data_IF_302432467968
#
_entry.id   IF_302432467968
#
_cell.length_a   1.000
_cell.length_b   1.000
_cell.length_c   1.000
_cell.angle_alpha   90.00
_cell.angle_beta   90.00
_cell.angle_gamma   90.00
#
_symmetry.space_group_name_H-M   'P 1'
#
loop_
_entity.id
_entity.type
_entity.pdbx_description
1 polymer ?
#
# COMPACT_ATOMS: atom_id res chain seq x y z
N UNK A 1 -19.63 -37.05 -23.86
CA UNK A 1 -20.38 -36.03 -23.14
C UNK A 1 -19.07 -35.74 -22.14
N UNK A 2 -17.84 -36.69 -21.97
CA UNK A 2 -16.83 -36.64 -20.77
C UNK A 2 -15.93 -35.47 -21.62
N UNK A 3 -16.02 -35.49 -22.81
CA UNK A 3 -14.67 -34.31 -23.65
C UNK A 3 -15.02 -33.49 -23.44
N UNK A 4 -16.15 -32.88 -23.84
CA UNK A 4 -16.79 -31.18 -23.91
C UNK A 4 -16.45 -30.66 -22.40
N UNK A 5 -15.89 -31.51 -21.00
CA UNK A 5 -15.73 -30.86 -20.33
C UNK A 5 -14.73 -30.71 -19.78
N UNK A 6 -13.83 -31.38 -20.71
CA UNK A 6 -12.24 -31.16 -20.19
C UNK A 6 -11.85 -30.20 -21.44
N UNK A 7 -12.59 -30.11 -22.05
CA UNK A 7 -12.21 -29.24 -23.42
C UNK A 7 -12.79 -27.43 -22.77
N UNK A 8 -14.01 -27.46 -21.97
CA UNK A 8 -14.50 -26.39 -21.43
C UNK A 8 -13.11 -25.98 -20.52
N UNK A 9 -12.68 -27.07 -19.64
CA UNK A 9 -12.36 -26.30 -18.22
C UNK A 9 -10.65 -26.41 -19.10
N UNK A 10 -9.98 -26.85 -20.06
CA UNK A 10 -9.19 -26.27 -20.51
C UNK A 10 -9.36 -25.14 -21.19
N UNK A 11 -10.57 -24.52 -22.07
CA UNK A 11 -10.38 -23.02 -22.46
C UNK A 11 -10.97 -22.17 -21.61
N UNK A 12 -11.49 -22.57 -20.36
CA UNK A 12 -11.24 -21.28 -19.14
C UNK A 12 -9.88 -21.36 -18.65
N UNK A 13 -8.73 -22.03 -18.96
CA UNK A 13 -7.30 -22.45 -18.50
C UNK A 13 -6.72 -21.37 -19.37
N UNK A 14 -6.99 -21.59 -20.70
CA UNK A 14 -6.15 -20.52 -22.11
C UNK A 14 -6.76 -19.67 -22.19
N UNK A 15 -7.58 -18.56 -21.14
CA UNK A 15 -8.09 -16.95 -21.49
C UNK A 15 -7.15 -16.66 -20.77
N UNK A 16 -5.68 -17.17 -20.21
CA UNK A 16 -4.62 -16.60 -19.96
C UNK A 16 -3.92 -16.01 -21.20
N UNK A 17 -4.61 -14.24 -21.16
CA UNK A 17 -3.90 -13.86 -22.09
C UNK A 17 -2.25 -13.93 -21.79
N UNK A 18 -1.41 -13.63 -22.75
CA UNK A 18 -0.15 -13.69 -22.52
C UNK A 18 0.27 -12.32 -22.33
N UNK A 19 -0.17 -11.38 -21.49
CA UNK A 19 0.12 -10.17 -21.10
C UNK A 19 1.12 -10.37 -19.80
N UNK A 20 2.50 -10.53 -20.61
CA UNK A 20 3.77 -10.87 -19.82
C UNK A 20 3.94 -8.93 -19.69
N UNK A 21 3.61 -8.54 -19.27
CA UNK A 21 3.60 -6.82 -18.42
C UNK A 21 2.46 -6.63 -17.19
N UNK A 22 2.61 -5.97 -16.25
CA UNK A 22 2.60 -5.52 -15.74
C UNK A 22 0.92 -4.70 -15.94
N UNK A 23 0.10 -5.19 -15.08
CA UNK A 23 -1.39 -4.32 -15.37
C UNK A 23 -1.20 -2.84 -14.70
N UNK A 24 -0.39 -2.30 -15.75
CA UNK A 24 -0.58 -0.59 -15.13
C UNK A 24 -1.75 0.06 -15.16
N UNK A 25 -2.44 0.07 -15.52
CA UNK A 25 -4.05 0.48 -15.90
C UNK A 25 -4.62 -0.49 -14.34
N UNK A 26 -4.35 -1.22 -13.88
CA UNK A 26 -5.29 -1.49 -12.20
C UNK A 26 -4.56 -0.93 -11.44
N UNK A 27 -3.12 -0.79 -11.85
CA UNK A 27 -2.90 0.00 -10.40
C UNK A 27 -2.40 1.41 -10.26
N UNK A 28 -2.49 2.32 -11.52
CA UNK A 28 -3.39 3.35 -11.80
C UNK A 28 -3.97 3.88 -10.87
N UNK A 29 -5.55 3.22 -11.09
CA UNK A 29 -6.82 3.35 -10.73
C UNK A 29 -7.04 2.99 -9.52
N UNK A 30 -6.29 2.21 -8.42
CA UNK A 30 -6.11 1.39 -7.40
C UNK A 30 -5.43 2.99 -6.74
N UNK A 31 -4.22 3.46 -7.14
CA UNK A 31 -3.81 4.67 -6.63
C UNK A 31 -4.54 5.78 -6.56
N UNK A 32 -5.31 6.36 -7.86
CA UNK A 32 -6.55 7.32 -8.07
C UNK A 32 -7.08 6.74 -6.49
N UNK A 33 -8.42 6.19 -6.34
CA UNK A 33 -9.13 5.55 -5.56
C UNK A 33 -8.21 5.64 -4.05
N UNK A 34 -7.13 5.28 -3.71
CA UNK A 34 -6.43 5.58 -2.76
C UNK A 34 -6.25 7.22 -1.97
N UNK A 35 -5.87 7.87 -3.56
CA UNK A 35 -5.81 9.07 -3.18
C UNK A 35 -7.15 10.04 -3.08
N UNK A 36 -8.10 9.93 -3.89
CA UNK A 36 -9.20 10.33 -3.75
C UNK A 36 -9.68 10.15 -2.22
N UNK A 37 -9.84 8.83 -1.99
CA UNK A 37 -10.16 8.23 -0.34
C UNK A 37 -9.62 9.29 0.78
N UNK A 38 -8.14 9.30 0.57
CA UNK A 38 -7.15 10.22 1.54
C UNK A 38 -7.93 11.44 1.14
N UNK A 39 -7.94 12.24 0.17
CA UNK A 39 -8.33 13.25 0.48
C UNK A 39 -9.57 13.45 0.65
N UNK A 40 -11.23 12.89 0.55
CA UNK A 40 -12.13 12.82 1.45
C UNK A 40 -11.87 12.48 2.90
N UNK A 41 -11.07 12.37 3.26
CA UNK A 41 -10.83 12.26 4.42
C UNK A 41 -10.33 13.53 5.45
N UNK A 42 -9.27 13.69 4.59
CA UNK A 42 -8.61 14.91 5.02
C UNK A 42 -9.45 16.35 4.86
N UNK A 43 -10.50 16.31 4.10
CA UNK A 43 -11.09 17.45 4.02
C UNK A 43 -12.43 17.62 4.40
N UNK A 44 -12.72 16.38 5.11
CA UNK A 44 -13.80 16.77 6.10
C UNK A 44 -12.79 16.75 7.51
N UNK A 45 -11.76 16.31 7.93
CA UNK A 45 -10.97 17.15 8.87
C UNK A 45 -10.79 18.53 9.06
N UNK A 46 -10.50 19.10 7.77
CA UNK A 46 -9.96 20.29 7.88
C UNK A 46 -11.11 20.75 7.65
N UNK A 47 -12.37 20.71 7.53
CA UNK A 47 -13.43 21.87 7.10
C UNK A 47 -14.40 22.18 8.77
N UNK A 48 -14.13 23.27 8.40
CA UNK A 48 -14.67 24.24 10.01
C UNK A 48 -16.18 24.05 10.09
N UNK A 49 -16.91 23.91 8.78
CA UNK A 49 -18.82 23.43 9.02
C UNK A 49 -18.50 22.25 9.01
N UNK A 50 -19.35 21.73 10.34
CA UNK A 50 -19.59 20.36 10.79
C UNK A 50 -20.54 19.71 9.71
N UNK A 51 -19.57 19.23 8.67
CA UNK A 51 -21.18 18.21 7.25
C UNK A 51 -20.68 17.14 8.47
N UNK A 52 -21.92 16.73 8.46
CA UNK A 52 -22.11 14.84 8.66
C UNK A 52 -21.75 13.94 8.19
N UNK A 53 -20.76 13.54 9.41
CA UNK A 53 -19.84 12.38 8.79
C UNK A 53 -20.70 11.37 8.24
N UNK A 54 -20.90 11.38 6.80
CA UNK A 54 -21.63 10.44 6.11
C UNK A 54 -20.88 9.08 5.70
N UNK A 55 -21.72 8.06 6.55
CA UNK A 55 -20.78 7.00 6.70
C UNK A 55 -21.19 6.17 5.15
N UNK A 56 -22.18 6.17 4.67
CA UNK A 56 -22.45 5.59 3.13
C UNK A 56 -21.31 6.02 2.18
N UNK A 57 -20.47 7.04 1.53
CA UNK A 57 -19.78 7.42 1.07
C UNK A 57 -18.76 6.84 1.38
N UNK A 58 -17.83 6.31 2.84
CA UNK A 58 -16.69 5.51 3.09
C UNK A 58 -16.89 4.36 3.14
N UNK A 59 -18.11 3.97 3.36
CA UNK A 59 -18.50 2.13 3.31
C UNK A 59 -18.30 1.70 1.39
N UNK A 60 -19.01 2.57 0.94
CA UNK A 60 -18.57 2.43 -0.86
C UNK A 60 -17.23 2.34 -1.28
N UNK A 61 -16.79 3.67 -0.94
CA UNK A 61 -14.66 3.53 -1.34
C UNK A 61 -14.34 2.69 -0.61
N UNK A 62 -14.42 1.94 0.84
CA UNK A 62 -13.97 0.79 2.00
C UNK A 62 -14.27 -0.31 0.39
N UNK A 63 -15.32 -0.60 0.18
CA UNK A 63 -15.78 -2.22 -0.67
C UNK A 63 -14.87 -1.71 -2.11
N UNK A 64 -14.79 -0.87 -3.08
CA UNK A 64 -14.48 -0.16 -4.30
C UNK A 64 -13.09 -0.44 -3.93
N UNK A 65 -12.19 0.00 -2.55
CA UNK A 65 -10.36 -0.34 -2.76
C UNK A 65 -10.28 -2.12 -1.91
N UNK A 66 -10.92 -2.76 -1.72
CA UNK A 66 -10.89 -3.98 -1.35
C UNK A 66 -10.79 -4.87 -2.80
N UNK A 67 -11.84 -4.34 -3.33
CA UNK A 67 -12.20 -5.52 -4.69
C UNK A 67 -10.80 -5.00 -5.28
N UNK A 68 -10.35 -3.89 -5.79
CA UNK A 68 -8.86 -3.74 -5.78
C UNK A 68 -7.85 -4.17 -5.61
N UNK A 69 -7.97 -3.76 -4.77
CA UNK A 69 -6.88 -4.92 -3.50
C UNK A 69 -6.83 -6.18 -3.68
N UNK A 70 -7.65 -7.20 -3.68
CA UNK A 70 -7.66 -8.56 -3.80
C UNK A 70 -7.33 -8.40 -5.11
N UNK A 71 -7.96 -8.03 -7.10
CA UNK A 71 -7.83 -8.04 -8.01
C UNK A 71 -5.67 -7.71 -7.48
N UNK A 72 -5.38 -6.76 -7.30
CA UNK A 72 -3.82 -6.64 -7.63
C UNK A 72 -3.07 -8.06 -6.58
N UNK A 73 -3.55 -8.51 -5.81
CA UNK A 73 -3.25 -9.43 -5.05
C UNK A 73 -2.89 -10.63 -5.70
N UNK A 74 -4.08 -10.92 -6.74
CA UNK A 74 -4.29 -12.12 -7.62
C UNK A 74 -3.41 -11.88 -8.77
N UNK A 75 -3.40 -11.03 -9.06
CA UNK A 75 -2.30 -10.73 -10.02
C UNK A 75 -0.99 -10.76 -9.68
N UNK A 76 -0.55 -10.30 -8.69
CA UNK A 76 1.22 -10.21 -8.21
C UNK A 76 1.38 -11.87 -7.90
N UNK A 77 0.69 -12.27 -7.42
CA UNK A 77 0.02 -13.99 -6.73
C UNK A 77 0.44 -14.59 -8.51
N UNK A 78 0.01 -14.73 -9.40
CA UNK A 78 -0.39 -14.73 -10.53
C UNK A 78 1.74 -14.85 -11.21
N UNK A 79 1.54 -13.33 -10.93
CA UNK A 79 3.21 -13.46 -11.61
C UNK A 79 4.38 -13.93 -10.78
N UNK A 80 4.11 -14.03 -9.87
CA UNK A 80 4.98 -14.92 -8.62
C UNK A 80 4.75 -16.33 -9.03
N UNK A 81 3.98 -17.02 -9.57
CA UNK A 81 3.58 -18.34 -9.98
C UNK A 81 4.62 -18.47 -11.15
N UNK A 82 4.45 -17.51 -12.16
CA UNK A 82 5.09 -17.41 -13.36
C UNK A 82 6.44 -17.26 -13.19
N UNK A 83 7.07 -16.96 -12.02
CA UNK A 83 8.42 -16.28 -12.14
C UNK A 83 8.84 -15.46 -12.76
N UNK A 84 7.87 -13.90 -12.93
CA UNK A 84 8.11 -12.92 -13.78
C UNK A 84 8.62 -12.18 -12.83
N UNK A 85 9.93 -12.01 -12.43
CA UNK A 85 10.64 -11.34 -11.62
C UNK A 85 10.64 -9.99 -12.69
N UNK A 86 10.73 -9.56 -13.49
CA UNK A 86 10.26 -8.07 -14.47
C UNK A 86 9.30 -7.58 -13.99
N UNK A 87 8.11 -8.77 -13.84
CA UNK A 87 6.81 -7.85 -13.46
C UNK A 87 7.14 -7.40 -11.99
N UNK A 88 7.54 -8.43 -11.17
CA UNK A 88 7.67 -7.99 -9.85
C UNK A 88 8.65 -6.71 -9.88
N UNK A 89 9.39 -6.51 -10.61
CA UNK A 89 10.52 -5.31 -10.32
C UNK A 89 9.48 -4.14 -10.52
N UNK A 90 8.90 -4.06 -12.20
CA UNK A 90 8.35 -2.69 -12.32
C UNK A 90 7.03 -2.55 -11.02
N UNK A 91 6.47 -3.55 -10.83
CA UNK A 91 4.81 -3.51 -9.60
C UNK A 91 6.19 -3.14 -7.87
N UNK A 92 7.32 -3.65 -7.97
CA UNK A 92 7.61 -2.95 -6.52
C UNK A 92 8.06 -1.36 -6.72
N UNK A 93 8.41 -1.26 -7.81
CA UNK A 93 9.02 0.38 -8.18
C UNK A 93 7.69 1.19 -8.13
N UNK A 94 6.48 0.74 -9.17
CA UNK A 94 5.39 1.11 -9.30
C UNK A 94 4.73 1.77 -7.71
N UNK A 95 4.54 0.55 -7.36
CA UNK A 95 3.89 0.53 -5.71
C UNK A 95 4.71 1.34 -5.02
N UNK A 96 5.91 1.12 -4.88
CA UNK A 96 6.72 1.81 -3.62
C UNK A 96 6.75 3.71 -3.87
N UNK A 97 6.24 3.83 -5.17
CA UNK A 97 6.59 5.61 -5.56
C UNK A 97 5.35 5.66 -5.44
N UNK A 98 4.53 5.50 -5.92
CA UNK A 98 3.09 5.76 -6.42
C UNK A 98 2.18 6.09 -4.59
N UNK A 99 2.70 4.85 -3.76
CA UNK A 99 2.02 4.95 -2.44
C UNK A 99 3.26 5.42 -1.59
N UNK A 100 4.04 5.96 -2.00
CA UNK A 100 4.87 6.72 -0.95
C UNK A 100 4.16 8.21 -0.38
N UNK A 101 3.79 9.15 -0.73
CA UNK A 101 3.18 10.28 -0.22
C UNK A 101 1.82 9.62 0.87
N UNK A 102 1.03 8.53 0.80
CA UNK A 102 -0.37 8.00 0.92
C UNK A 102 0.77 7.16 2.67
N UNK A 103 1.59 6.38 2.12
CA UNK A 103 2.15 5.22 3.20
C UNK A 103 2.92 6.48 4.42
N UNK A 104 3.49 7.17 3.80
CA UNK A 104 4.47 8.53 4.86
C UNK A 104 2.94 9.51 5.41
N UNK A 105 2.26 9.77 5.44
CA UNK A 105 1.28 10.18 5.87
C UNK A 105 0.72 9.19 6.76
N UNK A 106 0.28 7.88 6.52
CA UNK A 106 -0.27 6.95 7.24
C UNK A 106 0.69 6.76 8.36
N UNK A 107 2.27 6.45 7.86
CA UNK A 107 2.84 6.58 9.17
C UNK A 107 2.70 7.40 10.00
N UNK A 108 3.15 8.65 9.94
CA UNK A 108 3.12 10.06 10.30
C UNK A 108 1.84 9.92 11.30
N UNK A 109 0.49 9.88 10.81
CA UNK A 109 -0.49 9.38 11.49
C UNK A 109 -0.62 8.63 12.47
N UNK A 110 -0.05 7.29 12.45
CA UNK A 110 -0.05 6.54 13.14
C UNK A 110 0.93 7.01 14.47
N UNK A 111 1.90 7.32 14.19
CA UNK A 111 3.10 7.84 14.81
C UNK A 111 2.34 9.00 15.87
N UNK A 112 1.88 9.68 15.14
CA UNK A 112 0.77 11.06 16.14
C UNK A 112 -0.60 10.27 17.05
N UNK A 113 -1.03 9.20 16.70
CA UNK A 113 -2.48 9.35 17.25
C UNK A 113 -1.54 8.01 18.57
N UNK A 114 -0.55 7.40 18.33
CA UNK A 114 0.76 6.65 19.32
C UNK A 114 0.72 7.83 20.40
N UNK A 115 1.82 8.51 19.84
CA UNK A 115 1.81 9.64 20.90
C UNK A 115 1.01 10.86 21.76
N UNK A 116 -0.25 10.49 21.38
CA UNK A 116 -1.07 11.50 21.81
C UNK A 116 -2.05 10.57 22.95
N UNK A 117 -2.13 8.83 22.28
CA UNK A 117 -2.69 7.97 23.13
C UNK A 117 -1.73 7.90 24.33
N UNK A 118 -0.22 7.87 24.25
CA UNK A 118 0.67 7.81 25.28
C UNK A 118 0.26 9.15 26.54
N UNK A 119 0.22 10.47 25.76
CA UNK A 119 -0.02 11.93 26.45
C UNK A 119 -1.32 11.76 27.10
N UNK A 120 -2.62 11.28 26.95
CA UNK A 120 -3.83 10.70 27.67
C UNK A 120 -3.44 9.90 28.60
N UNK A 121 -2.80 8.90 28.54
CA UNK A 121 -2.76 7.59 29.62
C UNK A 121 -1.74 8.31 30.44
N UNK A 122 -0.41 9.26 30.64
CA UNK A 122 0.16 9.96 30.89
C UNK A 122 -0.59 11.03 32.06
N UNK A 123 -1.32 11.71 31.16
CA UNK A 123 -2.16 12.36 31.91
C UNK A 123 -3.57 12.33 32.76
N UNK A 124 -4.05 10.87 32.63
CA UNK A 124 -4.96 10.63 33.24
C UNK A 124 -3.60 9.42 34.95
N UNK A 125 -2.61 8.86 34.37
CA UNK A 125 -2.19 8.79 35.71
C UNK A 125 -1.77 9.81 36.87
N UNK A 126 -1.71 11.30 36.10
CA UNK A 126 -1.74 12.15 37.06
C UNK A 126 -2.43 12.56 37.81
N UNK A 127 -3.80 12.29 37.54
CA UNK A 127 -5.22 12.51 38.55
C UNK A 127 -5.44 11.39 39.52
N UNK A 128 -5.12 10.98 40.34
CA UNK A 128 -5.64 9.78 41.64
C UNK A 128 -6.33 8.94 41.52
N UNK A 129 -7.81 10.00 40.99
CA UNK A 129 -9.08 9.56 40.73
C UNK A 129 -9.25 8.60 39.41
N UNK A 130 -8.52 8.82 38.75
CA UNK A 130 -9.03 8.64 37.15
C UNK A 130 -7.54 7.01 36.99
N UNK A 131 -6.89 6.95 37.98
CA UNK A 131 -6.03 5.39 38.03
C UNK A 131 -6.64 4.32 37.72
N UNK A 132 -7.99 3.91 38.35
CA UNK A 132 -8.96 2.97 38.20
C UNK A 132 -9.76 2.80 36.72
N UNK A 133 -9.59 4.02 36.28
CA UNK A 133 -10.07 4.21 34.83
C UNK A 133 -8.97 4.31 33.79
N UNK A 134 -7.85 4.50 33.74
CA UNK A 134 -6.77 4.14 32.96
C UNK A 134 -6.79 2.57 32.13
N UNK A 135 -7.23 1.55 32.74
CA UNK A 135 -7.78 0.48 31.78
C UNK A 135 -8.07 0.73 31.20
N UNK A 136 -9.46 0.98 31.41
CA UNK A 136 -10.47 0.85 30.31
C UNK A 136 -10.44 2.28 29.34
N UNK A 137 -9.17 2.70 29.19
CA UNK A 137 -9.06 4.40 28.18
C UNK A 137 -7.70 2.83 27.48
N UNK A 138 -7.06 2.61 27.92
CA UNK A 138 -6.12 2.29 27.43
C UNK A 138 -6.44 1.28 26.63
N UNK A 139 -7.50 0.15 26.75
CA UNK A 139 -7.45 -0.72 26.43
C UNK A 139 -8.26 -0.97 24.87
N UNK A 140 -8.83 0.42 24.82
CA UNK A 140 -9.86 0.74 23.51
C UNK A 140 -8.93 1.52 22.28
N UNK A 141 -7.78 2.01 23.19
CA UNK A 141 -6.52 3.26 22.07
C UNK A 141 -5.66 1.92 21.86
N UNK A 142 -4.78 0.85 22.77
CA UNK A 142 -4.35 -0.65 21.75
C UNK A 142 -5.36 -0.84 21.00
N UNK A 143 -6.35 -1.14 20.86
CA UNK A 143 -7.43 -1.80 19.96
C UNK A 143 -6.97 -0.50 18.77
N UNK A 144 -7.53 0.24 19.09
CA UNK A 144 -7.56 1.39 18.10
C UNK A 144 -6.54 1.39 17.29
N UNK A 145 -5.35 1.41 17.83
CA UNK A 145 -3.76 1.69 17.52
C UNK A 145 -3.19 0.22 16.65
N UNK A 146 -3.89 -0.87 16.78
CA UNK A 146 -3.67 -2.40 16.25
C UNK A 146 -4.88 -1.95 14.72
N UNK A 147 -5.83 -1.84 15.33
CA UNK A 147 -6.31 -1.41 13.71
C UNK A 147 -5.81 -0.56 12.11
N UNK A 148 -5.54 0.26 12.93
CA UNK A 148 -4.75 1.50 11.96
C UNK A 148 -3.80 0.91 11.59
N UNK A 149 -2.51 0.43 12.31
CA UNK A 149 -1.97 -0.63 11.80
C UNK A 149 -1.87 -1.74 10.50
N UNK A 150 -2.96 -2.31 11.37
CA UNK A 150 -3.73 -3.76 10.65
C UNK A 150 -3.56 -3.00 9.37
N UNK A 151 -4.64 -2.15 9.08
CA UNK A 151 -5.26 -0.77 7.70
C UNK A 151 -3.92 -0.79 6.96
N UNK A 152 -3.15 -0.39 8.00
CA UNK A 152 -1.91 0.52 6.83
C UNK A 152 -1.12 -0.79 6.27
N UNK A 153 -1.32 -1.65 6.72
CA UNK A 153 -0.29 -3.06 6.26
C UNK A 153 -1.29 -3.87 5.07
N UNK A 154 -2.56 -3.81 5.36
CA UNK A 154 -3.48 -4.25 4.51
C UNK A 154 -3.50 -3.59 2.95
N UNK A 155 -2.86 -1.84 3.13
CA UNK A 155 -2.86 -0.96 2.07
C UNK A 155 -2.03 -1.40 1.25
N UNK A 156 -0.53 -1.59 1.90
CA UNK A 156 0.74 -1.53 1.67
C UNK A 156 0.92 -2.93 1.19
N UNK A 157 -0.41 -4.21 0.99
CA UNK A 157 0.34 -5.52 0.57
C UNK A 157 0.37 -5.66 -0.86
N UNK A 158 0.17 -4.91 -1.88
CA UNK A 158 0.50 -5.49 -3.17
C UNK A 158 1.99 -5.17 -3.56
N UNK A 159 2.64 -4.04 -2.56
CA UNK A 159 3.64 -3.58 -2.54
C UNK A 159 4.99 -4.27 -2.01
N UNK A 160 3.77 -5.06 -0.71
CA UNK A 160 4.74 -5.98 0.21
C UNK A 160 4.74 -7.20 -0.49
N UNK A 161 4.16 -7.88 -1.41
CA UNK A 161 4.11 -9.04 -1.93
C UNK A 161 4.88 -9.09 -3.21
N UNK A 162 4.95 -7.76 -4.22
CA UNK A 162 6.22 -7.75 -5.09
C UNK A 162 7.59 -7.71 -4.74
N UNK A 163 7.84 -6.99 -3.79
CA UNK A 163 9.28 -6.80 -3.36
C UNK A 163 9.62 -7.50 -2.47
N UNK A 164 9.10 -8.58 -2.28
CA UNK A 164 9.19 -9.78 -0.95
C UNK A 164 9.70 -10.95 -2.02
N UNK A 165 8.71 -10.85 -3.46
CA UNK A 165 9.35 -12.03 -3.92
C UNK A 165 10.53 -12.08 -4.49
N UNK A 166 10.06 -10.05 -4.40
CA UNK A 166 11.92 -10.00 -5.58
C UNK A 166 13.50 -10.22 -4.54
N UNK A 167 13.16 -9.96 -3.41
CA UNK A 167 14.14 -9.97 -2.57
C UNK A 167 14.70 -11.45 -2.42
N UNK A 168 13.88 -12.47 -2.48
CA UNK A 168 13.85 -13.94 -2.30
C UNK A 168 14.31 -14.22 -3.75
N UNK A 169 14.26 -14.04 -4.82
CA UNK A 169 14.47 -14.53 -5.92
C UNK A 169 16.12 -13.92 -6.02
N UNK A 170 16.66 -12.63 -5.59
CA UNK A 170 17.63 -12.41 -5.40
C UNK A 170 18.86 -13.00 -4.36
N UNK A 171 17.87 -13.81 -3.55
CA UNK A 171 18.43 -14.17 -2.32
C UNK A 171 19.40 -15.77 -3.35
N UNK A 172 18.20 -16.52 -3.73
CA UNK A 172 18.41 -17.20 -4.61
C UNK A 172 19.22 -17.56 -6.08
N UNK A 173 19.16 -16.53 -7.09
CA UNK A 173 19.71 -16.16 -8.09
C UNK A 173 21.30 -15.89 -7.95
N UNK A 174 21.46 -15.11 -6.57
CA UNK A 174 23.05 -14.14 -6.41
C UNK A 174 23.27 -15.00 -5.17
N UNK A 175 23.02 -15.43 -4.29
CA UNK A 175 23.60 -16.13 -3.40
C UNK A 175 23.67 -15.32 -1.83
N UNK A 176 22.61 -14.67 -1.53
CA UNK A 176 23.14 -13.66 -0.74
C UNK A 176 22.50 -14.02 0.37
N UNK A 177 23.63 -13.65 1.26
CA UNK A 177 23.56 -13.92 2.99
C UNK A 177 22.71 -13.94 3.62
N UNK A 178 22.00 -14.58 4.84
CA UNK A 178 20.66 -14.61 5.61
C UNK A 178 21.14 -13.22 5.92
N UNK A 179 21.90 -12.63 6.77
CA UNK A 179 21.88 -11.39 6.85
C UNK A 179 21.52 -10.26 6.19
N UNK A 180 22.07 -10.09 5.03
CA UNK A 180 21.63 -9.51 4.03
C UNK A 180 20.03 -9.40 3.74
N UNK A 181 19.82 -10.25 3.42
CA UNK A 181 17.84 -10.52 3.41
C UNK A 181 17.39 -10.54 4.57
N UNK A 182 17.60 -10.57 5.97
CA UNK A 182 16.57 -10.11 7.36
C UNK A 182 16.85 -8.94 6.73
N UNK A 183 17.71 -7.81 6.47
CA UNK A 183 18.19 -6.43 6.74
C UNK A 183 17.22 -5.99 5.69
N UNK A 184 17.02 -6.81 3.88
CA UNK A 184 16.05 -5.90 3.52
C UNK A 184 14.38 -5.98 3.67
N UNK A 185 14.44 -7.24 4.28
CA UNK A 185 12.78 -7.52 5.21
C UNK A 185 12.45 -6.52 5.95
N UNK A 186 13.15 -6.24 6.93
CA UNK A 186 13.04 -4.99 7.91
C UNK A 186 13.17 -3.59 6.82
N UNK A 187 14.08 -3.21 6.56
CA UNK A 187 13.79 -1.68 5.66
C UNK A 187 12.74 -1.51 4.93
N UNK A 188 11.91 -2.89 4.39
CA UNK A 188 10.99 -2.62 4.09
C UNK A 188 9.49 -2.11 4.68
N UNK A 189 9.57 -1.73 6.32
CA UNK A 189 8.74 -0.91 6.81
C UNK A 189 8.56 0.10 6.95
N UNK A 190 10.03 1.01 7.04
CA UNK A 190 10.19 2.06 6.52
C UNK A 190 10.28 2.81 4.85
N UNK A 191 8.70 3.93 5.21
CA UNK A 191 8.37 3.77 3.38
C UNK A 191 9.69 4.47 2.31
N UNK A 192 10.49 5.46 3.74
CA UNK A 192 11.57 6.36 2.76
C UNK A 192 12.80 5.38 2.20
N UNK A 193 12.80 4.59 3.21
CA UNK A 193 14.55 3.09 2.93
C UNK A 193 13.99 2.29 2.01
N UNK A 194 13.08 1.39 2.23
CA UNK A 194 11.71 0.61 1.17
C UNK A 194 12.84 1.46 -0.16
N UNK A 195 12.07 2.34 -0.45
CA UNK A 195 12.24 2.54 -1.58
C UNK A 195 13.77 2.70 -2.17
N UNK A 196 14.50 3.09 -1.37
CA UNK A 196 15.82 3.75 -1.82
C UNK A 196 16.33 2.10 -2.05
N UNK A 197 16.24 1.05 -0.92
CA UNK A 197 16.67 -0.64 -1.10
C UNK A 197 15.97 -1.13 -2.19
N UNK A 198 15.22 -0.89 -2.84
CA UNK A 198 14.20 -1.29 -3.81
C UNK A 198 15.17 -0.87 -5.16
N UNK A 199 15.29 0.41 -5.18
CA UNK A 199 16.20 1.15 -6.39
C UNK A 199 17.77 0.52 -6.53
N UNK A 200 18.05 0.55 -5.40
CA UNK A 200 19.61 0.29 -5.12
C UNK A 200 19.76 -1.35 -5.27
N UNK A 201 18.94 -2.24 -5.08
CA UNK A 201 18.93 -3.61 -5.67
C UNK A 201 18.50 -3.82 -6.88
N UNK A 202 17.26 -3.31 -7.76
CA UNK A 202 17.13 -3.04 -9.02
C UNK A 202 17.77 -2.37 -9.99
N UNK A 203 18.83 -1.60 -9.73
CA UNK A 203 19.66 -1.10 -10.08
C UNK A 203 21.44 -2.04 -10.24
N UNK A 204 21.54 -2.09 -8.90
CA UNK A 204 22.98 -2.85 -9.11
C UNK A 204 23.01 -4.80 -9.79
N UNK A 205 21.63 -5.23 -9.70
CA UNK A 205 21.56 -6.50 -9.96
C UNK A 205 21.28 -6.71 -11.23
N UNK A 206 20.46 -5.54 -12.32
CA UNK A 206 19.75 -6.09 -13.19
C UNK A 206 19.67 -4.52 -14.52
N UNK A 207 20.49 -3.36 -14.32
CA UNK A 207 21.13 -2.70 -15.17
C UNK A 207 19.93 -1.73 -15.93
N UNK A 208 18.65 -1.72 -14.88
CA UNK A 208 17.31 -1.58 -14.87
C UNK A 208 17.31 0.26 -15.18
N UNK A 209 18.49 0.80 -14.42
CA UNK A 209 18.28 2.57 -14.47
C UNK A 209 17.25 3.27 -15.20
N UNK A 210 17.32 3.14 -16.60
CA UNK A 210 16.60 3.91 -17.79
C UNK A 210 15.41 3.32 -17.35
N UNK A 211 14.65 2.21 -17.43
CA UNK A 211 13.16 1.62 -16.65
C UNK A 211 12.30 2.24 -15.55
N UNK A 212 13.72 2.49 -14.36
CA UNK A 212 13.59 2.73 -13.39
C UNK A 212 12.77 4.37 -13.49
N UNK A 213 13.82 4.86 -14.24
CA UNK A 213 13.79 6.62 -14.05
C UNK A 213 12.01 6.77 -15.06
N UNK A 214 11.47 6.16 -15.94
CA UNK A 214 10.38 6.31 -16.51
C UNK A 214 9.31 5.77 -15.62
N UNK A 215 9.43 4.88 -14.44
CA UNK A 215 8.48 4.40 -13.31
C UNK A 215 8.41 5.70 -12.85
N UNK A 216 9.46 5.92 -12.03
CA UNK A 216 9.45 7.28 -11.29
C UNK A 216 8.79 8.17 -11.69
N UNK A 217 9.77 8.79 -12.65
CA UNK A 217 8.66 10.00 -13.80
C UNK A 217 7.35 9.49 -13.87
N UNK A 218 6.55 8.67 -13.90
CA UNK A 218 5.37 8.41 -14.27
C UNK A 218 4.40 8.36 -12.89
N UNK A 219 5.14 8.23 -12.09
CA UNK A 219 4.72 7.92 -10.39
C UNK A 219 4.43 9.40 -9.97
N UNK A 220 5.53 10.19 -10.01
CA UNK A 220 5.33 11.36 -10.01
C UNK A 220 4.42 12.46 -10.53
N UNK A 221 4.21 11.99 -11.81
CA UNK A 221 3.35 13.12 -12.62
C UNK A 221 1.91 12.65 -12.13
N UNK A 222 1.80 11.02 -11.58
CA UNK A 222 -0.01 10.66 -11.16
C UNK A 222 0.08 11.24 -9.85
N UNK A 223 0.88 11.55 -8.92
CA UNK A 223 1.00 12.30 -7.80
C UNK A 223 0.65 13.74 -8.07
N UNK A 224 1.57 14.30 -8.79
CA UNK A 224 1.05 15.69 -9.36
C UNK A 224 -0.09 16.03 -9.31
N UNK A 225 -1.04 14.99 -10.73
CA UNK A 225 -1.63 15.67 -11.29
C UNK A 225 -3.23 14.90 -10.51
N UNK A 226 -2.70 14.28 -9.15
CA UNK A 226 -3.87 13.58 -7.76
C UNK A 226 -3.80 14.89 -7.29
N UNK A 227 -3.13 15.64 -6.79
CA UNK A 227 -2.83 16.64 -6.06
C UNK A 227 -3.19 17.77 -6.79
N UNK A 228 -2.98 18.18 -7.84
CA UNK A 228 -3.81 19.38 -8.71
C UNK A 228 -5.48 18.99 -8.74
N UNK A 229 -5.34 17.85 -9.02
CA UNK A 229 -7.08 17.50 -9.53
C UNK A 229 -7.89 17.83 -7.90
N UNK A 230 -7.06 17.55 -7.18
CA UNK A 230 -7.35 17.97 -5.66
C UNK A 230 -7.51 19.14 -5.41
N UNK A 231 -6.58 19.70 -5.56
CA UNK A 231 -6.73 21.62 -5.25
C UNK A 231 -7.84 22.34 -6.09
N UNK A 232 -7.77 22.05 -7.34
CA UNK A 232 -8.86 22.56 -8.17
C UNK A 232 -10.49 21.75 -7.98
N UNK A 233 -10.54 20.91 -7.49
CA UNK A 233 -12.06 20.57 -6.82
C UNK A 233 -11.80 21.25 -5.56
N UNK A 234 -11.21 21.27 -4.60
CA UNK A 234 -11.09 22.31 -3.54
C UNK A 234 -11.44 24.17 -3.98
N UNK A 235 -10.87 24.20 -4.92
CA UNK A 235 -11.70 26.17 -5.19
C UNK A 235 -13.01 25.99 -6.04
N UNK A 236 -13.41 24.88 -6.28
CA UNK A 236 -14.59 24.95 -7.10
C UNK A 236 -15.73 25.05 -6.24
N UNK A 237 -15.69 24.50 -5.06
CA UNK A 237 -16.37 24.23 -3.93
C UNK A 237 -16.30 24.91 -2.37
#
# INVERSE_FOLDING_TARGET
MENDFILEKDCIINEESPQKNFPWILGIIYNIVVYRWAYVIISQLNSTVKKEFDILPHIVYFILLLILLILQIISVNRAIKREDINYCIDGALFYGYAMFPVSLLCALCILGVAVGEIFILIACMVVPAMIFIVPFIAIPCIIFLMILILLYYVLLSPGMLTAGYLVRCYKDEYGLSNNKYNRHKVFRFIPGVNLIDILYISNKYRDRGKSQTVIIAVSLILMILTIVAAIAISRIL
#
